data_IF_120200600893
#
_entry.id   IF_120200600893
#
_cell.length_a   1.000
_cell.length_b   1.000
_cell.length_c   1.000
_cell.angle_alpha   90.00
_cell.angle_beta   90.00
_cell.angle_gamma   90.00
#
_symmetry.space_group_name_H-M   'P 1'
#
loop_
_entity.id
_entity.type
_entity.pdbx_description
1 polymer ?
#
# COMPACT_ATOMS: atom_id res chain seq x y z
N UNK A 1 -8.06 -5.52 -1.11
CA UNK A 1 -8.33 -6.72 -1.35
C UNK A 1 -8.09 -6.47 -2.85
N UNK A 2 -7.96 -7.65 -3.75
CA UNK A 2 -7.31 -7.33 -5.03
C UNK A 2 -8.23 -8.59 -5.83
N UNK A 3 -8.31 -8.22 -7.30
CA UNK A 3 -8.98 -9.69 -7.82
C UNK A 3 -8.06 -10.87 -7.79
N UNK A 4 -6.82 -10.70 -8.15
CA UNK A 4 -6.14 -12.10 -8.52
C UNK A 4 -4.96 -12.20 -7.79
N UNK A 5 -4.52 -13.33 -7.44
CA UNK A 5 -3.38 -14.14 -6.72
C UNK A 5 -2.19 -12.98 -6.73
N UNK A 6 -1.91 -13.03 -8.17
CA UNK A 6 -0.59 -12.28 -8.72
C UNK A 6 -0.40 -10.57 -8.69
N UNK A 7 -1.56 -10.17 -8.15
CA UNK A 7 -1.83 -8.67 -7.87
C UNK A 7 -1.85 -8.38 -6.38
N UNK A 8 -1.66 -9.70 -5.19
CA UNK A 8 -1.53 -10.00 -3.65
C UNK A 8 -0.35 -9.51 -4.01
N UNK A 9 0.73 -10.44 -4.77
CA UNK A 9 1.91 -10.20 -4.29
C UNK A 9 2.86 -8.64 -4.78
N UNK A 10 2.36 -8.31 -6.03
CA UNK A 10 2.90 -7.41 -7.04
C UNK A 10 2.32 -6.05 -6.14
N UNK A 11 1.65 -6.07 -5.56
CA UNK A 11 1.18 -4.64 -4.15
C UNK A 11 1.66 -4.66 -3.15
N UNK A 12 1.37 -6.07 -2.67
CA UNK A 12 2.44 -6.03 -1.34
C UNK A 12 3.56 -5.80 -1.59
N UNK A 13 4.32 -6.09 -2.80
CA UNK A 13 5.78 -5.35 -3.09
C UNK A 13 6.65 -4.25 -3.11
N UNK A 14 5.26 -3.45 -4.07
CA UNK A 14 5.05 -2.03 -4.00
C UNK A 14 4.93 -1.24 -2.90
N UNK A 15 4.37 -1.65 -2.01
CA UNK A 15 4.14 -1.68 -0.76
C UNK A 15 5.32 -1.61 0.39
N UNK A 16 5.92 -2.68 0.43
CA UNK A 16 6.70 -2.87 1.09
C UNK A 16 8.23 -1.71 0.48
N UNK A 17 8.02 -2.05 -0.97
CA UNK A 17 9.26 -0.69 -1.53
C UNK A 17 9.43 0.45 -0.94
N UNK A 18 7.92 1.11 -0.34
CA UNK A 18 7.71 2.10 -0.02
C UNK A 18 7.70 2.64 0.73
N UNK A 19 8.37 1.51 2.20
CA UNK A 19 8.26 1.39 3.76
C UNK A 19 7.01 0.64 4.20
N UNK A 20 6.46 0.43 3.76
CA UNK A 20 5.15 -0.02 4.31
C UNK A 20 5.48 -1.64 5.17
N UNK A 21 4.90 -1.96 6.34
CA UNK A 21 4.90 -3.51 6.23
C UNK A 21 3.64 -3.97 5.33
N UNK A 22 4.14 -4.79 5.03
CA UNK A 22 2.91 -5.09 3.90
C UNK A 22 3.09 -6.73 3.39
N UNK A 23 2.02 -7.56 3.38
CA UNK A 23 2.24 -8.83 3.30
C UNK A 23 0.97 -9.43 2.46
N UNK A 24 0.85 -9.92 1.33
CA UNK A 24 0.08 -10.66 0.41
C UNK A 24 -0.37 -11.77 1.45
N UNK A 25 -1.76 -11.97 0.83
CA UNK A 25 -2.43 -13.46 1.44
C UNK A 25 -3.26 -13.88 0.03
N UNK A 26 -2.90 -14.85 -0.34
CA UNK A 26 -3.82 -15.79 -1.55
C UNK A 26 -3.98 -17.20 -1.49
N UNK A 27 -4.53 -17.64 -2.23
CA UNK A 27 -5.01 -19.13 -2.25
C UNK A 27 -4.14 -20.15 -1.96
N UNK A 28 -2.71 -20.15 -2.19
CA UNK A 28 -1.94 -20.48 -2.85
C UNK A 28 -0.59 -21.00 -1.43
N UNK A 29 -1.43 -20.10 -0.30
CA UNK A 29 -0.47 -19.86 1.20
C UNK A 29 -0.99 -20.86 1.77
N UNK A 30 0.34 -21.52 2.24
CA UNK A 30 0.09 -22.86 3.29
C UNK A 30 -0.45 -22.17 4.45
N UNK A 31 -1.73 -22.96 5.22
CA UNK A 31 -2.21 -22.71 6.08
C UNK A 31 -1.24 -22.11 7.38
N UNK A 32 -0.78 -22.67 7.71
CA UNK A 32 1.14 -22.04 9.00
C UNK A 32 1.29 -21.04 8.66
N UNK A 33 1.42 -20.58 7.15
CA UNK A 33 2.25 -19.35 7.20
C UNK A 33 0.81 -17.85 7.18
N UNK A 34 -0.52 -18.82 6.66
CA UNK A 34 -1.05 -17.58 6.68
C UNK A 34 -1.89 -17.25 8.47
N UNK A 35 -1.62 -18.44 9.26
CA UNK A 35 -2.27 -18.17 10.23
C UNK A 35 -0.89 -17.44 11.29
N UNK A 36 0.25 -17.21 10.75
CA UNK A 36 1.62 -16.16 11.27
C UNK A 36 1.37 -15.07 10.60
N UNK A 37 0.85 -15.05 9.57
CA UNK A 37 0.40 -13.75 8.77
C UNK A 37 -0.68 -12.73 9.58
N UNK A 38 -1.73 -13.62 9.70
CA UNK A 38 -2.55 -13.26 10.80
C UNK A 38 -2.62 -12.80 12.19
N UNK A 39 -1.32 -13.68 12.70
CA UNK A 39 -1.40 -13.19 14.01
C UNK A 39 -0.51 -11.76 14.27
N UNK A 40 0.69 -11.82 12.94
CA UNK A 40 1.63 -10.52 12.92
C UNK A 40 0.57 -9.32 12.91
N UNK A 41 -0.59 -9.59 11.99
CA UNK A 41 -1.63 -8.54 11.84
C UNK A 41 -2.12 -8.11 13.41
N UNK A 42 -2.67 -8.99 14.20
CA UNK A 42 -3.36 -9.21 15.08
C UNK A 42 -2.54 -8.05 16.01
N UNK A 43 -0.59 -8.54 16.05
CA UNK A 43 0.09 -8.35 16.86
C UNK A 43 0.06 -6.66 16.80
N UNK A 44 0.15 -6.25 15.50
CA UNK A 44 0.42 -5.11 15.09
C UNK A 44 2.15 -5.08 14.44
N UNK A 45 2.69 -6.02 13.93
CA UNK A 45 3.40 -5.81 13.55
C UNK A 45 3.83 -6.31 12.00
N UNK A 46 2.57 -6.39 11.29
CA UNK A 46 1.94 -6.04 10.18
C UNK A 46 0.85 -4.71 10.13
N UNK A 47 1.28 -4.22 9.25
CA UNK A 47 -0.23 -2.83 8.93
C UNK A 47 -0.78 -3.53 7.74
N UNK A 48 -0.71 -3.87 6.57
CA UNK A 48 -1.15 -4.09 5.36
C UNK A 48 -1.38 -5.01 5.09
N UNK A 49 -2.52 -5.96 5.28
CA UNK A 49 -2.64 -7.54 4.50
C UNK A 49 -3.46 -7.26 2.99
N UNK A 50 -2.73 -7.32 2.26
CA UNK A 50 -2.79 -7.60 0.77
C UNK A 50 -3.85 -8.74 0.49
N UNK A 51 -5.07 -8.95 0.15
CA UNK A 51 -5.77 -10.23 0.29
C UNK A 51 -6.71 -10.30 -1.30
N UNK A 52 -6.95 -11.41 -1.75
CA UNK A 52 -8.44 -11.34 -2.56
C UNK A 52 -9.45 -12.40 -1.65
N UNK A 53 -10.36 -12.16 -2.09
CA UNK A 53 -11.88 -12.87 -1.39
C UNK A 53 -11.77 -14.31 -0.28
N UNK A 54 -11.24 -15.11 -1.82
CA UNK A 54 -11.31 -16.52 -0.92
C UNK A 54 -9.98 -16.35 0.27
N UNK A 55 -9.04 -15.71 -0.05
CA UNK A 55 -8.13 -16.27 1.46
C UNK A 55 -8.57 -15.00 2.47
N UNK A 56 -9.21 -13.89 2.23
CA UNK A 56 -9.65 -13.16 3.40
C UNK A 56 -10.99 -13.54 3.96
N UNK A 57 -11.37 -15.06 3.37
CA UNK A 57 -12.85 -15.30 4.28
C UNK A 57 -12.29 -16.00 5.55
N UNK A 58 -13.22 -15.67 6.56
CA UNK A 58 -12.73 -16.06 8.24
C UNK A 58 -11.55 -15.35 8.90
N UNK A 59 -11.68 -14.36 7.98
CA UNK A 59 -10.30 -13.79 8.63
C UNK A 59 -10.95 -12.41 9.92
N UNK A 60 -10.38 -13.02 11.63
CA UNK A 60 -11.45 -12.05 12.20
C UNK A 60 -10.37 -11.52 13.16
N UNK A 61 -10.25 -10.22 12.84
CA UNK A 61 -9.05 -9.26 13.13
C UNK A 61 -9.68 -8.01 13.45
N UNK A 62 -10.24 -7.74 14.98
CA UNK A 62 -10.62 -6.45 15.09
C UNK A 62 -9.94 -5.20 15.02
N UNK A 63 -8.77 -5.05 15.26
CA UNK A 63 -8.08 -4.07 14.82
C UNK A 63 -8.29 -3.39 13.46
N UNK A 64 -8.34 -4.10 12.32
CA UNK A 64 -8.62 -3.39 11.22
C UNK A 64 -9.22 -2.38 10.92
N UNK A 65 -8.89 -0.96 10.81
CA UNK A 65 -9.43 0.04 10.57
C UNK A 65 -10.03 0.69 9.36
N UNK A 66 -9.36 0.12 8.30
CA UNK A 66 -9.55 0.55 7.18
C UNK A 66 -10.22 -1.03 6.32
N UNK A 67 -10.20 -0.73 5.12
CA UNK A 67 -10.80 -2.15 4.39
C UNK A 67 -10.69 -1.51 2.99
N UNK A 68 -10.05 -1.26 2.37
CA UNK A 68 -9.10 -0.70 0.73
C UNK A 68 -9.74 -2.06 -0.15
N UNK A 69 -11.11 -1.32 -1.16
CA UNK A 69 -10.47 -2.48 -2.78
C UNK A 69 -10.42 -1.60 -3.93
N UNK A 70 -8.77 -2.29 -3.93
CA UNK A 70 -8.22 -1.82 -4.99
C UNK A 70 -8.86 -2.15 -6.01
N UNK A 71 -9.49 -3.38 -5.89
CA UNK A 71 -10.36 -3.60 -7.31
C UNK A 71 -11.75 -3.84 -6.70
N UNK A 72 -12.77 -3.10 -7.33
CA UNK A 72 -13.98 -3.04 -6.77
C UNK A 72 -14.88 -4.41 -6.86
N UNK A 73 -15.23 -5.44 -6.35
CA UNK A 73 -15.96 -6.38 -6.25
C UNK A 73 -17.25 -6.29 -7.31
N UNK A 74 -17.54 -6.86 -8.21
CA UNK A 74 -18.40 -7.34 -9.16
C UNK A 74 -20.15 -7.33 -8.70
N UNK A 75 -20.23 -8.72 -7.73
CA UNK A 75 -21.34 -8.69 -6.85
C UNK A 75 -21.40 -7.47 -5.46
N UNK A 76 -22.51 -7.56 -4.95
CA UNK A 76 -22.80 -6.96 -3.66
C UNK A 76 -22.38 -7.51 -2.34
N UNK A 77 -22.77 -8.69 -2.16
CA UNK A 77 -22.34 -9.22 -1.32
C UNK A 77 -20.97 -9.97 -0.95
N UNK A 78 -19.97 -9.89 -2.12
CA UNK A 78 -18.62 -9.87 -1.69
C UNK A 78 -18.31 -8.85 -1.07
N UNK A 79 -18.80 -7.35 -1.57
CA UNK A 79 -18.59 -6.14 -1.38
C UNK A 79 -19.09 -6.08 -0.29
N UNK A 80 -19.90 -6.24 0.85
CA UNK A 80 -20.55 -6.62 1.81
C UNK A 80 -19.52 -7.33 2.71
N UNK A 81 -18.97 -8.45 2.54
CA UNK A 81 -18.16 -9.38 3.40
C UNK A 81 -17.23 -8.79 3.15
N UNK A 82 -16.08 -7.91 2.08
CA UNK A 82 -15.00 -7.14 2.40
C UNK A 82 -14.92 -6.42 3.01
N UNK A 83 -16.41 -5.20 3.56
CA UNK A 83 -16.10 -4.05 4.03
C UNK A 83 -16.66 -4.74 5.74
N UNK A 84 -17.19 -5.34 5.80
CA UNK A 84 -17.45 -6.74 7.34
C UNK A 84 -16.16 -6.83 7.73
N UNK A 85 -14.61 -6.55 7.49
CA UNK A 85 -13.49 -7.01 7.44
C UNK A 85 -13.21 -5.99 8.63
N UNK A 86 -14.00 -4.49 8.33
CA UNK A 86 -13.51 -3.23 9.49
C UNK A 86 -15.18 -3.17 10.51
N UNK A 87 -14.81 -1.65 11.15
CA UNK A 87 -16.26 -1.33 11.92
C UNK A 87 -16.35 -2.71 13.11
N UNK A 88 -15.44 -3.98 13.80
CA UNK A 88 -16.35 -4.79 14.26
C UNK A 88 -16.19 -4.45 16.05
N UNK A 89 -16.74 -5.07 16.38
CA UNK A 89 -16.76 -4.94 18.14
C UNK A 89 -17.01 -3.73 18.44
N UNK A 90 -18.19 -2.77 18.15
CA UNK A 90 -18.10 -1.70 18.55
C UNK A 90 -17.59 -0.52 17.84
N UNK A 91 -16.45 -0.61 17.14
CA UNK A 91 -15.42 -0.06 16.55
C UNK A 91 -15.98 0.81 15.32
N UNK A 92 -15.74 1.98 14.90
CA UNK A 92 -15.68 2.75 13.66
C UNK A 92 -14.75 2.03 12.65
N UNK A 93 -15.01 2.16 11.25
CA UNK A 93 -13.91 1.90 10.26
C UNK A 93 -14.35 2.31 8.87
N UNK A 94 -13.64 2.54 8.28
CA UNK A 94 -13.51 2.83 6.66
C UNK A 94 -13.56 1.95 5.71
N UNK A 95 -13.97 1.81 4.81
CA UNK A 95 -14.66 1.25 3.93
C UNK A 95 -13.86 2.52 2.19
N UNK A 96 -12.77 1.76 2.16
CA UNK A 96 -12.09 2.74 0.86
C UNK A 96 -12.35 1.88 -1.12
N UNK A 97 -13.12 2.70 -1.74
CA UNK A 97 -12.72 1.69 -3.10
C UNK A 97 -12.35 2.53 -4.40
N UNK A 98 -11.49 1.98 -4.67
CA UNK A 98 -10.96 2.46 -6.57
C UNK A 98 -12.04 2.11 -7.13
N UNK A 99 -12.48 3.02 -8.03
CA UNK A 99 -13.54 2.87 -9.05
C UNK A 99 -12.87 3.19 -10.22
N UNK A 100 -12.67 2.56 -11.73
CA UNK A 100 -12.45 2.78 -12.71
C UNK A 100 -14.03 3.54 -13.46
N UNK A 101 -14.03 4.69 -14.20
CA UNK A 101 -14.83 5.11 -15.04
C UNK A 101 -15.98 4.21 -15.94
N UNK A 102 -15.25 2.93 -16.31
CA UNK A 102 -16.10 1.57 -16.94
C UNK A 102 -16.74 0.84 -15.83
N UNK A 103 -16.60 0.72 -14.51
CA UNK A 103 -16.88 0.86 -13.13
C UNK A 103 -18.17 1.39 -12.39
N UNK A 104 -18.18 2.50 -12.69
CA UNK A 104 -18.91 3.34 -12.17
C UNK A 104 -20.45 2.70 -11.83
N UNK A 105 -20.90 2.23 -12.69
CA UNK A 105 -22.23 1.74 -12.34
C UNK A 105 -22.30 0.64 -11.28
N UNK A 106 -20.98 0.04 -10.54
CA UNK A 106 -21.33 -0.98 -9.66
C UNK A 106 -21.42 0.23 -8.52
N UNK A 107 -21.14 1.51 -8.13
CA UNK A 107 -21.83 2.06 -7.28
C UNK A 107 -23.03 2.48 -7.12
N UNK A 108 -24.06 2.94 -8.02
CA UNK A 108 -25.32 2.70 -7.69
C UNK A 108 -25.71 1.72 -7.37
N UNK A 109 -25.28 0.26 -8.19
CA UNK A 109 -25.44 -1.45 -7.32
C UNK A 109 -25.22 -1.50 -6.21
N UNK A 110 -24.21 -0.92 -5.88
CA UNK A 110 -23.35 -1.07 -4.46
C UNK A 110 -24.49 -0.11 -3.66
N UNK A 111 -24.86 0.76 -3.58
CA UNK A 111 -25.86 1.80 -2.82
C UNK A 111 -26.90 1.44 -2.52
N UNK A 112 -27.73 1.10 -3.49
CA UNK A 112 -29.11 -0.13 -3.90
C UNK A 112 -29.19 -0.80 -2.76
N UNK A 113 -28.06 -1.70 -2.57
CA UNK A 113 -28.28 -3.11 -1.53
C UNK A 113 -27.26 -2.79 -0.50
N UNK A 114 -26.67 -1.77 -0.12
CA UNK A 114 -26.36 -1.59 1.34
C UNK A 114 -27.33 -0.40 1.68
N UNK A 115 -27.95 0.19 1.09
CA UNK A 115 -29.00 1.75 1.77
C UNK A 115 -27.77 2.67 1.91
N UNK A 116 -26.39 2.49 1.31
CA UNK A 116 -25.89 3.84 1.94
C UNK A 116 -25.24 4.24 0.35
N UNK A 117 -25.31 5.23 0.46
CA UNK A 117 -24.40 6.58 -0.42
C UNK A 117 -22.99 6.43 0.08
N UNK A 118 -22.34 5.71 -1.52
CA UNK A 118 -20.77 6.45 -1.20
C UNK A 118 -20.21 7.51 -1.75
N UNK A 119 -19.68 8.63 -0.79
CA UNK A 119 -18.82 9.26 -0.97
C UNK A 119 -17.92 9.79 -1.17
N UNK A 120 -17.49 10.38 -2.95
CA UNK A 120 -16.56 10.51 -3.57
C UNK A 120 -15.33 10.79 -2.48
N UNK A 121 -14.35 10.46 -2.55
CA UNK A 121 -12.88 11.17 -1.82
C UNK A 121 -12.06 11.33 -2.70
N UNK A 122 -11.20 12.66 -2.50
CA UNK A 122 -10.70 13.28 -3.06
C UNK A 122 -9.16 12.46 -2.40
N UNK A 123 -8.23 12.43 -3.61
CA UNK A 123 -6.82 11.73 -2.97
C UNK A 123 -6.16 12.82 -2.59
N UNK A 124 -5.09 12.65 -1.03
CA UNK A 124 -4.76 13.75 -0.28
C UNK A 124 -3.57 14.47 -1.11
N UNK A 125 -3.55 15.51 -1.53
CA UNK A 125 -1.83 16.27 -1.89
C UNK A 125 -0.75 15.94 -1.23
N UNK A 126 0.25 16.18 -1.92
CA UNK A 126 1.81 16.01 -1.14
C UNK A 126 1.73 16.69 0.11
N UNK A 127 1.19 17.75 -0.07
CA UNK A 127 0.98 18.91 0.73
C UNK A 127 0.46 18.50 2.35
N UNK A 128 -1.05 18.09 2.05
CA UNK A 128 -1.80 17.46 2.81
C UNK A 128 -0.97 16.22 3.82
N UNK A 129 -0.22 15.67 2.87
CA UNK A 129 0.45 14.56 3.83
C UNK A 129 1.08 15.21 4.43
N UNK A 130 2.17 15.88 3.95
CA UNK A 130 3.16 16.64 4.75
C UNK A 130 3.10 17.08 6.18
N UNK A 131 1.56 17.49 6.12
CA UNK A 131 1.04 18.26 7.07
C UNK A 131 0.47 17.38 7.98
N UNK A 132 -0.13 16.97 7.39
CA UNK A 132 -0.49 15.20 8.68
C UNK A 132 0.61 14.95 9.03
N UNK A 133 2.01 14.43 8.67
CA UNK A 133 3.39 13.96 8.99
C UNK A 133 3.71 15.04 9.76
N UNK A 134 4.11 16.28 9.57
CA UNK A 134 4.65 17.10 10.21
C UNK A 134 3.47 17.31 11.80
N UNK A 135 2.26 17.43 11.79
CA UNK A 135 1.53 17.39 13.12
C UNK A 135 2.24 15.74 14.07
N UNK A 136 2.00 14.87 13.15
CA UNK A 136 2.22 13.69 13.83
C UNK A 136 3.77 13.61 14.39
N UNK A 137 4.52 14.26 14.00
CA UNK A 137 6.04 14.60 14.54
C UNK A 137 6.22 15.65 15.87
N UNK A 138 5.31 16.84 15.46
CA UNK A 138 5.22 17.60 16.64
C UNK A 138 4.19 17.12 17.98
N UNK A 139 3.34 16.46 18.10
CA UNK A 139 2.81 15.34 18.67
C UNK A 139 3.68 14.21 19.60
N UNK A 140 4.74 13.68 18.68
CA UNK A 140 5.02 12.87 19.42
C UNK A 140 6.52 13.68 20.37
N UNK A 141 6.88 14.95 19.61
CA UNK A 141 7.90 15.58 20.48
C UNK A 141 7.08 16.11 21.78
N UNK A 142 5.84 15.93 21.72
CA UNK A 142 5.22 17.27 22.78
C UNK A 142 5.03 15.75 23.73
N UNK A 143 4.68 14.38 23.43
CA UNK A 143 4.21 13.55 23.97
C UNK A 143 5.63 12.99 25.13
N UNK A 144 6.57 12.78 24.17
CA UNK A 144 7.85 12.25 24.80
C UNK A 144 8.82 13.81 25.52
N UNK A 145 8.24 14.83 25.84
CA UNK A 145 8.23 15.74 26.31
C UNK A 145 8.02 15.93 27.76
N UNK A 146 6.06 15.18 27.66
CA UNK A 146 5.75 14.91 29.34
C UNK A 146 6.07 13.57 30.07
N UNK A 147 7.38 12.73 29.35
CA UNK A 147 8.27 12.06 29.77
C UNK A 147 9.42 12.13 30.65
N UNK A 148 8.82 13.36 31.48
CA UNK A 148 10.16 13.92 32.35
C UNK A 148 11.25 13.25 32.64
N UNK A 149 11.03 11.72 33.70
CA UNK A 149 12.12 11.46 34.13
C UNK A 149 13.59 10.71 33.00
N UNK A 150 12.98 10.23 31.88
CA UNK A 150 13.51 9.86 30.49
C UNK A 150 14.23 10.85 30.17
N UNK A 151 13.37 12.03 29.74
CA UNK A 151 14.28 13.20 29.57
C UNK A 151 15.65 13.76 29.95
N UNK A 152 15.11 13.83 31.18
CA UNK A 152 16.77 14.43 31.99
C UNK A 152 17.79 13.86 31.77
N UNK A 153 17.53 11.97 31.94
CA UNK A 153 18.78 11.16 31.85
C UNK A 153 19.44 11.37 30.04
N UNK A 154 18.47 11.33 29.25
CA UNK A 154 19.01 11.65 27.89
C UNK A 154 19.41 13.50 27.42
N UNK A 155 18.93 14.14 28.73
CA UNK A 155 19.29 15.41 28.52
C UNK A 155 20.69 15.72 29.31
N UNK A 156 21.22 15.10 30.07
CA UNK A 156 22.87 14.99 30.83
C UNK A 156 23.55 14.76 29.77
N UNK A 157 23.71 13.22 28.51
CA UNK A 157 23.94 12.57 27.98
C UNK A 157 24.06 14.00 26.62
N UNK A 158 23.32 14.36 26.11
CA UNK A 158 22.86 15.28 24.85
C UNK A 158 24.09 16.22 25.33
N UNK A 159 24.19 17.42 26.68
CA UNK A 159 24.80 18.42 27.35
C UNK A 159 26.72 17.68 27.57
N UNK A 160 26.51 16.52 27.44
CA UNK A 160 28.25 15.78 27.69
C UNK A 160 28.72 15.83 25.76
N UNK A 161 27.81 15.69 25.14
CA UNK A 161 28.16 15.55 23.96
C UNK A 161 28.22 16.81 22.73
N UNK A 162 27.04 17.94 23.60
CA UNK A 162 27.60 19.09 22.89
C UNK A 162 29.00 19.72 23.64
N UNK A 163 29.10 19.48 24.72
CA UNK A 163 30.24 20.46 25.59
C UNK A 163 31.99 19.51 24.66
N UNK A 164 31.59 18.14 24.30
CA UNK A 164 32.79 17.51 23.53
C UNK A 164 32.91 17.84 22.13
N UNK A 165 31.90 18.13 21.48
CA UNK A 165 32.07 18.23 19.75
C UNK A 165 32.16 19.47 19.45
N UNK A 166 31.74 20.56 20.37
CA UNK A 166 31.53 21.97 20.41
C UNK A 166 30.05 22.12 18.84
N UNK A 167 29.20 21.56 19.26
CA UNK A 167 27.71 21.68 17.96
C UNK A 167 26.99 22.21 18.71
N UNK A 168 26.15 23.10 18.17
CA UNK A 168 24.95 23.34 18.68
C UNK A 168 23.69 22.43 18.73
N UNK A 169 23.25 22.66 20.26
CA UNK A 169 22.06 21.65 20.66
C UNK A 169 20.56 21.44 19.73
N UNK A 170 20.75 22.32 18.98
CA UNK A 170 19.65 21.92 17.90
C UNK A 170 19.90 21.33 16.60
N UNK A 171 21.38 20.80 15.98
CA UNK A 171 22.09 20.72 15.40
C UNK A 171 22.31 19.15 15.87
N UNK A 172 22.24 18.61 16.92
CA UNK A 172 21.96 17.40 18.17
C UNK A 172 20.51 17.17 17.15
N UNK A 173 19.77 17.81 18.05
CA UNK A 173 17.83 17.53 17.84
C UNK A 173 17.81 16.97 16.68
N UNK A 174 18.43 17.39 15.28
CA UNK A 174 18.17 17.74 13.98
C UNK A 174 18.45 16.30 13.87
N UNK A 175 19.75 16.32 13.95
CA UNK A 175 20.24 14.51 14.31
C UNK A 175 19.82 13.92 14.26
N UNK A 176 19.17 13.30 15.94
CA UNK A 176 18.44 12.34 16.51
C UNK A 176 17.30 12.66 15.51
N UNK A 177 16.25 13.67 15.68
CA UNK A 177 15.47 13.09 14.40
C UNK A 177 15.69 12.32 13.07
N UNK A 178 16.68 12.75 12.65
CA UNK A 178 16.96 11.91 11.44
C UNK A 178 17.52 10.93 11.61
N UNK A 179 17.92 10.38 12.95
CA UNK A 179 18.64 8.82 13.36
C UNK A 179 16.87 8.13 13.56
N UNK A 180 16.06 8.61 14.30
CA UNK A 180 14.63 8.15 14.55
C UNK A 180 14.11 8.05 13.50
N UNK A 181 14.21 8.76 12.56
CA UNK A 181 13.53 8.73 11.36
C UNK A 181 13.45 7.31 10.64
N UNK A 182 14.86 6.82 10.30
CA UNK A 182 15.33 5.90 10.18
C UNK A 182 15.55 6.51 8.58
N UNK A 183 15.19 4.88 7.67
CA UNK A 183 15.46 5.29 5.86
C UNK A 183 14.49 6.17 4.98
N UNK A 184 13.04 6.32 5.93
CA UNK A 184 11.92 6.93 5.10
C UNK A 184 11.81 8.36 4.98
N UNK A 185 11.87 9.37 4.39
CA UNK A 185 11.80 10.70 4.43
C UNK A 185 10.49 11.33 5.35
N UNK A 186 10.80 11.59 5.87
CA UNK A 186 9.33 12.32 6.65
C UNK A 186 8.83 13.48 5.96
N UNK A 187 9.34 14.26 5.15
CA UNK A 187 8.67 14.74 4.08
C UNK A 187 8.46 14.57 2.79
N UNK A 188 7.45 14.29 2.28
CA UNK A 188 7.50 13.82 0.64
C UNK A 188 7.90 14.53 -0.25
N UNK A 189 8.70 14.86 -1.53
CA UNK A 189 8.41 15.28 -2.77
C UNK A 189 8.08 15.93 -3.85
N UNK A 190 7.43 16.75 -4.16
CA UNK A 190 6.29 16.54 -4.92
C UNK A 190 6.61 15.86 -6.47
N UNK A 191 8.04 16.15 -6.49
CA UNK A 191 8.63 15.47 -7.85
C UNK A 191 9.23 14.21 -8.17
N UNK A 192 9.24 13.83 -6.52
CA UNK A 192 10.17 12.29 -6.82
C UNK A 192 8.78 11.50 -6.88
N UNK A 193 7.32 11.70 -6.20
CA UNK A 193 6.41 11.30 -6.17
C UNK A 193 5.70 11.37 -7.65
N UNK A 194 5.43 12.23 -8.34
CA UNK A 194 4.95 12.65 -9.94
C UNK A 194 6.21 11.63 -10.84
N UNK A 195 7.36 11.37 -10.32
CA UNK A 195 8.20 10.88 -11.16
C UNK A 195 8.04 8.99 -11.07
N UNK A 196 7.82 8.84 -9.64
CA UNK A 196 7.34 7.46 -9.23
C UNK A 196 5.68 7.22 -9.92
N UNK A 197 5.07 7.96 -9.71
CA UNK A 197 3.82 7.63 -10.53
C UNK A 197 3.66 7.36 -11.58
N UNK A 198 4.44 8.11 -12.67
CA UNK A 198 4.55 7.70 -14.05
C UNK A 198 5.52 6.64 -14.58
N UNK A 199 6.52 6.11 -13.91
CA UNK A 199 7.47 4.79 -13.88
C UNK A 199 6.51 3.79 -14.29
N UNK A 200 5.31 3.41 -13.41
CA UNK A 200 5.03 2.13 -14.00
C UNK A 200 3.77 2.19 -15.22
N UNK A 201 3.63 3.62 -15.42
CA UNK A 201 2.63 3.47 -17.00
C UNK A 201 3.98 3.12 -18.11
N UNK A 202 4.93 3.51 -17.92
CA UNK A 202 5.73 3.38 -19.32
C UNK A 202 6.02 1.64 -19.46
N UNK A 203 6.60 1.04 -18.29
CA UNK A 203 7.20 -0.11 -18.64
C UNK A 203 5.62 -1.50 -18.46
N UNK A 204 4.32 -0.55 -18.31
CA UNK A 204 3.18 -1.93 -18.85
C UNK A 204 2.71 -1.46 -20.24
N UNK A 205 3.22 -0.41 -20.56
CA UNK A 205 3.40 -0.27 -21.89
C UNK A 205 4.52 -0.93 -22.83
N UNK A 206 5.40 -1.23 -22.36
CA UNK A 206 6.88 -1.53 -22.86
C UNK A 206 6.64 -2.92 -22.51
N UNK A 207 5.93 -3.81 -21.30
CA UNK A 207 5.73 -5.10 -21.27
C UNK A 207 4.75 -5.90 -22.21
N UNK A 208 3.67 -5.00 -22.67
CA UNK A 208 2.28 -5.02 -23.23
C UNK A 208 2.74 -5.59 -24.83
N UNK A 209 3.99 -4.35 -25.39
CA UNK A 209 4.11 -4.57 -26.78
C UNK A 209 5.01 -5.91 -27.04
N UNK A 210 6.06 -6.03 -25.56
CA UNK A 210 6.85 -7.50 -25.58
C UNK A 210 5.40 -8.62 -25.87
N UNK A 211 4.64 -8.47 -24.98
CA UNK A 211 3.62 -9.59 -24.82
C UNK A 211 2.82 -10.07 -26.18
N UNK A 212 2.56 -8.84 -27.42
CA UNK A 212 1.96 -9.25 -28.95
C UNK A 212 2.24 -10.56 -29.37
N UNK A 213 1.81 -11.31 -29.76
CA UNK A 213 2.15 -12.64 -30.35
C UNK A 213 2.36 -12.04 -31.75
N UNK A 214 3.76 -12.15 -31.85
CA UNK A 214 4.37 -12.44 -33.18
C UNK A 214 3.06 -13.27 -33.97
N UNK A 215 2.95 -12.76 -35.14
CA UNK A 215 1.92 -13.09 -36.23
C UNK A 215 2.66 -14.38 -36.91
N UNK A 216 2.78 -15.70 -37.30
CA UNK A 216 3.23 -16.31 -37.52
C UNK A 216 2.93 -16.33 -39.06
N UNK A 217 2.72 -15.18 -39.92
CA UNK A 217 2.31 -15.05 -41.33
C UNK A 217 3.67 -14.65 -42.16
N UNK A 218 4.99 -15.32 -41.98
CA UNK A 218 5.51 -14.92 -43.59
C UNK A 218 6.42 -16.02 -43.71
N UNK A 219 6.04 -17.27 -44.20
CA UNK A 219 6.22 -18.52 -44.64
C UNK A 219 6.29 -18.08 -46.02
N UNK A 220 8.04 -18.02 -46.74
CA UNK A 220 8.40 -17.53 -48.15
C UNK A 220 8.01 -18.52 -49.04
N UNK A 221 7.14 -18.36 -50.02
CA UNK A 221 7.17 -19.12 -50.68
C UNK A 221 8.18 -19.64 -51.65
N UNK A 222 8.66 -20.55 -51.51
CA UNK A 222 9.26 -21.78 -52.25
C UNK A 222 9.10 -22.06 -53.51
N UNK A 223 10.20 -21.45 -54.45
CA UNK A 223 10.05 -21.43 -55.86
C UNK A 223 10.23 -23.23 -56.39
N UNK A 224 9.10 -23.61 -56.84
CA UNK A 224 9.22 -24.95 -57.97
C UNK A 224 9.96 -24.65 -59.01
N UNK A 225 10.92 -25.73 -58.88
CA UNK A 225 11.42 -25.75 -60.25
C UNK A 225 10.58 -26.44 -61.29
N UNK A 226 10.71 -25.88 -62.41
CA UNK A 226 10.36 -26.31 -63.84
C UNK A 226 10.73 -27.55 -64.38
N UNK A 227 11.04 -28.29 -64.90
CA UNK A 227 11.40 -29.26 -66.01
C UNK A 227 11.76 -30.27 -65.46
N UNK A 228 11.48 -31.78 -66.13
CA UNK A 228 11.59 -32.50 -67.18
C UNK A 228 11.42 -33.23 -67.53
N UNK A 229 10.68 -33.44 -68.78
CA UNK A 229 10.25 -34.58 -69.83
C UNK A 229 10.75 -35.57 -69.60
N UNK A 230 10.42 -36.99 -69.43
CA UNK A 230 10.36 -38.30 -70.29
C UNK A 230 9.61 -38.92 -69.75
#
# INVERSE_FOLDING_TARGET
FTRTKNETETLAEKLRARGYTATAINGDIAQVQRERTVNQLKSGKLDILVATDVAARGLDVERISHVVNFDIPIDTESYVHRIGRTGRAGRTGDAISFVTPRERRLIGVIEKATGQALTEMRLPTVDDINATRLTRFDEAITEALERQPEISQFRDIIEHYVRNHDVPESDVAAALALVAQGGTPLLLDAETERAAAKAPRDARAAARDARAPRHPGDRTRAQRPAGLNR
#
